data_IF_897557525033
#
_entry.id   IF_897557525033
#
_cell.length_a   1.000
_cell.length_b   1.000
_cell.length_c   1.000
_cell.angle_alpha   90.00
_cell.angle_beta   90.00
_cell.angle_gamma   90.00
#
_symmetry.space_group_name_H-M   'P 1'
#
loop_
_entity.id
_entity.type
_entity.pdbx_description
1 polymer ?
#
# COMPACT_ATOMS: atom_id res chain seq x y z
N UNK A 1 22.92 -14.72 -10.58
CA UNK A 1 23.86 -13.34 -10.13
C UNK A 1 22.51 -12.46 -9.43
N UNK A 2 22.27 -12.05 -8.43
CA UNK A 2 21.48 -10.36 -8.41
C UNK A 2 21.26 -9.44 -8.92
N UNK A 3 20.99 -8.83 -9.18
CA UNK A 3 21.73 -7.49 -10.19
C UNK A 3 21.27 -6.36 -9.61
N UNK A 4 21.79 -5.23 -9.01
CA UNK A 4 22.01 -4.22 -8.52
C UNK A 4 20.21 -4.01 -8.39
N UNK A 5 19.57 -3.93 -9.75
CA UNK A 5 18.31 -3.49 -9.70
C UNK A 5 17.56 -4.22 -9.51
N UNK A 6 17.49 -5.39 -9.60
CA UNK A 6 16.72 -6.29 -8.27
C UNK A 6 16.62 -6.08 -6.71
N UNK A 7 17.78 -5.51 -6.62
CA UNK A 7 17.87 -5.06 -5.00
C UNK A 7 17.18 -4.16 -4.96
N UNK A 8 17.52 -3.15 -5.07
CA UNK A 8 16.50 -1.96 -5.34
C UNK A 8 15.33 -2.01 -5.42
N UNK A 9 14.87 -2.59 -6.53
CA UNK A 9 13.21 -3.17 -6.32
C UNK A 9 12.35 -3.82 -5.18
N UNK A 10 13.74 -4.61 -4.79
CA UNK A 10 12.95 -5.51 -3.52
C UNK A 10 12.67 -4.37 -2.44
N UNK A 11 13.65 -3.44 -1.87
CA UNK A 11 13.90 -2.08 -1.51
C UNK A 11 12.89 -1.54 -1.43
N UNK A 12 12.63 -1.01 -2.57
CA UNK A 12 11.34 -0.49 -2.87
C UNK A 12 10.03 -1.23 -2.23
N UNK A 13 9.69 -2.44 -2.65
CA UNK A 13 8.56 -3.40 -2.87
C UNK A 13 8.38 -3.26 -1.15
N UNK A 14 9.65 -3.72 -0.29
CA UNK A 14 9.43 -3.55 1.18
C UNK A 14 9.28 -2.01 1.78
N UNK A 15 9.86 -1.32 1.37
CA UNK A 15 8.79 0.53 1.76
C UNK A 15 8.08 0.42 1.26
N UNK A 16 7.36 0.31 0.51
CA UNK A 16 5.82 0.67 0.30
C UNK A 16 5.28 -0.12 0.91
N UNK A 17 5.08 -1.56 0.90
CA UNK A 17 4.55 -2.27 1.92
C UNK A 17 5.04 -1.78 3.78
N UNK A 18 5.91 -1.10 3.90
CA UNK A 18 5.83 -0.93 5.25
C UNK A 18 5.06 0.54 5.36
N UNK A 19 4.83 1.16 4.72
CA UNK A 19 4.28 2.61 4.40
C UNK A 19 2.54 1.74 4.75
N UNK A 20 2.10 0.76 3.70
CA UNK A 20 0.86 0.18 4.01
C UNK A 20 0.91 -0.25 5.37
N UNK A 21 1.41 -0.97 6.03
CA UNK A 21 1.32 -1.37 7.39
C UNK A 21 1.30 -0.29 8.10
N UNK A 22 2.15 0.70 8.51
CA UNK A 22 1.77 1.86 9.05
C UNK A 22 0.62 2.50 8.85
N UNK A 23 -0.05 2.67 8.13
CA UNK A 23 -1.44 3.53 7.92
C UNK A 23 -2.71 2.49 7.98
N UNK A 24 -1.91 1.24 7.86
CA UNK A 24 -3.35 0.07 8.44
C UNK A 24 -3.23 0.61 9.97
N UNK A 25 -2.06 0.80 10.62
CA UNK A 25 -1.86 0.20 12.21
C UNK A 25 -2.75 2.02 12.86
N UNK A 26 -2.44 3.14 12.03
CA UNK A 26 -2.93 4.83 12.30
C UNK A 26 -4.52 4.48 12.17
N UNK A 27 -4.74 3.67 10.93
CA UNK A 27 -6.56 3.40 10.72
C UNK A 27 -7.06 2.56 11.95
N UNK A 28 -6.62 2.07 12.79
CA UNK A 28 -7.06 1.23 13.80
C UNK A 28 -7.02 2.10 14.84
N UNK A 29 -6.17 2.98 15.27
CA UNK A 29 -5.90 3.70 16.26
C UNK A 29 -6.89 4.74 15.92
N UNK A 30 -7.40 5.42 14.83
CA UNK A 30 -8.41 5.82 14.62
C UNK A 30 -9.94 5.67 15.04
N UNK A 31 -9.92 4.59 14.28
CA UNK A 31 -11.19 3.33 14.71
C UNK A 31 -11.41 3.19 15.82
N UNK A 32 -10.60 3.08 16.93
CA UNK A 32 -10.67 2.54 18.59
C UNK A 32 -11.11 4.25 19.10
N UNK A 33 -10.24 5.13 18.76
CA UNK A 33 -10.63 6.33 19.45
C UNK A 33 -11.72 6.69 19.13
N UNK A 34 -12.43 6.96 17.62
CA UNK A 34 -13.70 7.11 17.37
C UNK A 34 -14.81 6.66 18.16
N UNK A 35 -14.77 5.39 19.27
CA UNK A 35 -15.35 5.37 20.23
C UNK A 35 -15.46 5.89 21.49
N UNK A 36 -14.31 7.02 21.86
CA UNK A 36 -14.29 7.76 22.61
C UNK A 36 -14.18 9.32 22.55
N UNK A 37 -14.51 9.88 20.96
CA UNK A 37 -14.71 10.94 20.78
C UNK A 37 -16.32 11.32 20.81
N UNK A 38 -16.42 13.01 20.94
CA UNK A 38 -17.36 13.69 21.06
C UNK A 38 -18.25 13.35 19.55
N UNK A 39 -19.29 13.71 18.71
CA UNK A 39 -19.60 13.66 17.65
C UNK A 39 -19.02 14.78 16.69
N UNK A 40 -18.95 15.91 17.08
CA UNK A 40 -18.31 16.70 16.26
C UNK A 40 -16.81 16.34 15.85
N UNK A 41 -16.10 15.66 16.99
CA UNK A 41 -15.39 14.86 16.46
C UNK A 41 -14.87 13.68 15.91
N UNK A 42 -15.76 13.09 16.11
CA UNK A 42 -16.45 11.38 15.35
C UNK A 42 -16.59 11.85 13.25
N UNK A 43 -17.33 12.92 13.12
CA UNK A 43 -17.20 13.44 11.88
C UNK A 43 -16.00 13.73 11.31
N UNK A 44 -15.23 14.46 12.14
CA UNK A 44 -13.37 14.23 11.88
C UNK A 44 -12.57 13.20 11.57
N UNK A 45 -12.95 12.23 12.81
CA UNK A 45 -12.54 10.81 12.63
C UNK A 45 -13.33 9.81 11.33
N UNK A 46 -14.24 10.31 10.68
CA UNK A 46 -14.49 9.96 9.90
C UNK A 46 -14.08 9.75 8.88
N UNK A 47 -14.20 11.17 8.36
CA UNK A 47 -13.23 11.88 7.44
C UNK A 47 -11.75 11.36 7.15
N UNK A 48 -11.00 11.41 8.66
CA UNK A 48 -10.15 10.48 8.34
C UNK A 48 -9.56 9.53 7.82
N UNK A 49 -10.65 8.53 8.31
CA UNK A 49 -10.74 7.04 8.06
C UNK A 49 -10.82 7.05 6.51
N UNK A 50 -12.15 7.32 5.96
CA UNK A 50 -12.11 7.46 4.37
C UNK A 50 -10.34 8.03 4.24
N UNK A 51 -10.24 9.00 4.03
CA UNK A 51 -8.43 9.32 3.91
C UNK A 51 -7.66 8.26 4.20
N UNK A 52 -7.46 7.24 5.02
CA UNK A 52 -6.44 6.30 4.89
C UNK A 52 -6.77 5.01 4.41
N UNK A 53 -8.11 5.18 4.36
CA UNK A 53 -8.69 4.14 3.44
C UNK A 53 -8.27 4.31 1.55
N UNK A 54 -8.56 5.13 1.38
CA UNK A 54 -8.10 5.92 -0.47
C UNK A 54 -6.26 5.80 -0.22
N UNK A 55 -5.90 6.12 0.83
CA UNK A 55 -4.16 6.07 0.96
C UNK A 55 -3.32 4.55 0.88
N UNK A 56 -4.58 3.99 1.55
CA UNK A 56 -4.08 2.61 1.22
C UNK A 56 -4.16 1.73 -0.07
N UNK A 57 -5.44 2.32 -0.45
CA UNK A 57 -5.67 1.56 -1.62
C UNK A 57 -4.90 2.18 -2.98
N UNK A 58 -4.75 3.56 -3.19
CA UNK A 58 -4.05 3.96 -4.01
C UNK A 58 -2.36 3.15 -4.13
N UNK A 59 -1.76 3.23 -3.01
CA UNK A 59 -0.50 2.22 -2.64
C UNK A 59 -0.57 1.04 -2.89
N UNK A 60 -1.86 0.07 -2.53
CA UNK A 60 -2.01 -1.37 -3.02
C UNK A 60 -2.14 -1.60 -4.86
N UNK A 61 -2.38 -0.28 -5.31
CA UNK A 61 -2.98 0.14 -6.86
C UNK A 61 -1.36 0.40 -7.50
N UNK A 62 -0.85 0.86 -6.87
CA UNK A 62 1.01 1.43 -7.62
C UNK A 62 1.19 0.07 -6.77
N UNK A 63 1.52 -0.94 -6.23
CA UNK A 63 2.12 -1.96 -5.81
C UNK A 63 2.21 -2.80 -6.86
N UNK A 64 0.80 -2.85 -7.73
CA UNK A 64 0.23 -4.00 -8.15
C UNK A 64 0.76 -3.97 -9.60
N UNK A 65 0.99 -2.84 -9.84
CA UNK A 65 0.87 -2.40 -11.64
C UNK A 65 2.63 -2.75 -11.92
N UNK A 66 3.39 -2.45 -10.97
CA UNK A 66 4.86 -3.12 -10.73
C UNK A 66 5.13 -4.49 -10.87
N UNK A 67 4.12 -5.20 -10.57
CA UNK A 67 4.38 -6.71 -10.12
C UNK A 67 4.02 -7.23 -12.31
N UNK A 68 2.72 -6.81 -12.68
CA UNK A 68 2.34 -7.08 -13.62
C UNK A 68 3.62 -6.90 -15.32
N UNK A 69 4.73 -5.90 -14.82
CA UNK A 69 5.93 -5.90 -16.00
C UNK A 69 6.62 -7.47 -16.13
N UNK A 70 6.49 -8.22 -15.23
CA UNK A 70 7.75 -9.33 -15.53
C UNK A 70 7.39 -10.83 -15.93
N UNK A 71 5.63 -10.77 -16.86
CA UNK A 71 5.57 -11.89 -16.97
C UNK A 71 5.46 -11.83 -18.71
N UNK A 72 6.37 -11.39 -19.32
CA UNK A 72 6.59 -11.14 -20.85
C UNK A 72 7.81 -12.14 -21.49
N UNK A 73 7.81 -12.68 -21.06
CA UNK A 73 9.29 -13.85 -21.55
C UNK A 73 8.57 -14.07 -22.80
N UNK A 74 9.40 -13.67 -24.24
CA UNK A 74 9.10 -13.97 -25.28
C UNK A 74 9.65 -15.41 -25.41
N UNK A 75 8.47 -16.67 -25.30
CA UNK A 75 9.38 -18.11 -25.81
C UNK A 75 9.59 -17.80 -27.35
N UNK A 76 10.79 -17.78 -27.94
CA UNK A 76 10.60 -18.26 -29.45
C UNK A 76 10.69 -19.76 -29.83
N UNK A 77 9.56 -19.96 -30.66
CA UNK A 77 9.31 -21.70 -30.82
C UNK A 77 9.58 -21.42 -32.47
N UNK A 78 11.27 -22.08 -31.96
CA UNK A 78 11.82 -22.56 -33.37
C UNK A 78 11.03 -23.39 -33.67
N UNK A 79 10.08 -23.87 -34.85
CA UNK A 79 10.45 -24.86 -35.83
C UNK A 79 10.31 -25.05 -37.42
#
# INVERSE_FOLDING_TARGET
MITVTAILNAIEAHANRAIVQELRLIKKEVEKLRSSLRPDDQEHADALLLKLDRLIFDQIVVANDVVVEQVFQPVAQTA
#
